data_IF_179426355105
#
_entry.id   IF_179426355105
#
_cell.length_a   1.000
_cell.length_b   1.000
_cell.length_c   1.000
_cell.angle_alpha   90.00
_cell.angle_beta   90.00
_cell.angle_gamma   90.00
#
_symmetry.space_group_name_H-M   'P 1'
#
loop_
_entity.id
_entity.type
_entity.pdbx_description
1 polymer ?
#
# COMPACT_ATOMS: atom_id res chain seq x y z
N UNK A 1 0.03 7.18 13.49
CA UNK A 1 -0.48 6.78 12.34
C UNK A 1 -1.51 5.33 12.74
N UNK A 2 -2.73 5.37 13.03
CA UNK A 2 -3.70 4.46 13.20
C UNK A 2 -3.93 3.25 11.66
N UNK A 3 -3.93 1.88 12.71
CA UNK A 3 -3.95 1.26 11.46
C UNK A 3 -5.13 1.21 10.64
N UNK A 4 -6.14 2.32 10.88
CA UNK A 4 -7.05 2.46 9.71
C UNK A 4 -6.93 3.52 8.72
N UNK A 5 -6.05 4.41 9.44
CA UNK A 5 -5.16 5.55 8.81
C UNK A 5 -4.25 4.56 7.30
N UNK A 6 -3.35 3.93 7.92
CA UNK A 6 -3.10 2.96 6.96
C UNK A 6 -3.96 2.33 6.01
N UNK A 7 -4.75 1.74 6.06
CA UNK A 7 -6.08 1.54 5.01
C UNK A 7 -6.38 2.11 4.62
N UNK A 8 -6.66 3.26 5.30
CA UNK A 8 -7.20 4.61 4.66
C UNK A 8 -6.13 5.04 3.20
N UNK A 9 -4.97 5.00 4.03
CA UNK A 9 -3.89 5.66 2.93
C UNK A 9 -3.56 4.46 1.94
N UNK A 10 -3.59 3.34 2.11
CA UNK A 10 -3.46 1.95 1.29
C UNK A 10 -4.84 1.86 -0.13
N UNK A 11 -5.86 2.58 0.34
CA UNK A 11 -6.92 2.88 -0.58
C UNK A 11 -6.73 3.95 -1.58
N UNK A 12 -6.46 4.87 -0.96
CA UNK A 12 -6.23 5.98 -1.50
C UNK A 12 -5.06 5.55 -2.89
N UNK A 13 -4.32 5.18 -2.72
CA UNK A 13 -2.80 5.09 -3.19
C UNK A 13 -3.47 3.85 -4.57
N UNK A 14 -4.28 2.95 -4.25
CA UNK A 14 -5.14 1.83 -4.85
C UNK A 14 -6.28 2.81 -5.91
N UNK A 15 -7.16 3.57 -5.29
CA UNK A 15 -8.10 4.38 -6.31
C UNK A 15 -7.11 5.36 -7.12
N UNK A 16 -6.44 6.17 -6.83
CA UNK A 16 -5.72 7.18 -7.54
C UNK A 16 -4.35 6.13 -8.72
N UNK A 17 -3.53 5.61 -8.32
CA UNK A 17 -2.52 4.86 -9.18
C UNK A 17 -2.89 3.35 -9.53
N UNK A 18 -4.12 2.72 -9.16
CA UNK A 18 -4.40 1.36 -9.85
C UNK A 18 -3.06 0.27 -9.21
N UNK A 19 -2.98 -0.46 -10.12
CA UNK A 19 -1.72 -1.38 -10.19
C UNK A 19 -0.46 -0.86 -9.81
N UNK A 20 -0.14 1.03 -10.10
CA UNK A 20 0.92 1.16 -10.06
C UNK A 20 1.04 2.02 -8.06
N UNK A 21 0.18 1.63 -7.35
CA UNK A 21 0.03 2.44 -5.99
C UNK A 21 1.32 1.51 -4.92
N UNK A 22 1.36 -0.17 -5.53
CA UNK A 22 2.49 -0.60 -4.57
C UNK A 22 3.95 -0.10 -4.85
N UNK A 23 3.94 0.11 -5.85
CA UNK A 23 5.35 0.91 -6.28
C UNK A 23 5.00 2.32 -5.91
N UNK A 24 4.35 3.18 -5.56
CA UNK A 24 3.98 4.30 -5.23
C UNK A 24 4.76 4.46 -3.53
N UNK A 25 3.65 3.06 -2.95
CA UNK A 25 4.26 3.16 -1.60
C UNK A 25 5.20 2.76 -1.15
N UNK A 26 6.52 2.07 -2.08
CA UNK A 26 8.00 1.44 -2.15
C UNK A 26 8.23 2.87 -1.99
N UNK A 27 8.53 3.15 -3.36
CA UNK A 27 9.07 4.61 -3.55
C UNK A 27 9.19 5.65 -2.40
N UNK A 28 8.08 5.78 -1.46
CA UNK A 28 7.83 6.69 -0.40
C UNK A 28 8.44 6.03 0.77
N UNK A 29 8.67 5.26 0.96
CA UNK A 29 9.08 4.12 2.05
C UNK A 29 11.02 4.05 1.79
N UNK A 30 11.03 4.49 0.81
CA UNK A 30 12.66 4.76 -0.04
C UNK A 30 12.87 6.02 0.63
N UNK A 31 12.26 6.69 -0.11
CA UNK A 31 12.06 8.53 0.49
C UNK A 31 12.44 9.10 1.80
N UNK A 32 11.48 8.27 2.21
CA UNK A 32 11.80 8.15 4.03
C UNK A 32 12.81 7.76 4.29
N UNK A 33 13.49 6.69 3.92
CA UNK A 33 14.90 6.09 4.56
C UNK A 33 16.14 6.80 3.87
N UNK A 34 16.04 7.54 2.63
CA UNK A 34 16.98 8.99 2.45
C UNK A 34 17.22 9.99 3.11
N UNK A 35 15.76 10.25 3.52
CA UNK A 35 15.54 11.71 4.18
C UNK A 35 15.90 11.31 5.71
N UNK A 36 16.28 9.94 6.10
CA UNK A 36 16.92 9.34 7.36
C UNK A 36 15.28 9.12 8.85
N UNK A 37 14.54 8.92 8.14
CA UNK A 37 13.23 9.25 9.09
C UNK A 37 12.74 7.73 9.33
N UNK A 38 13.42 7.25 9.97
CA UNK A 38 13.17 4.96 10.38
C UNK A 38 11.86 5.60 10.62
N UNK A 39 10.82 5.92 11.48
CA UNK A 39 9.72 5.96 11.67
C UNK A 39 8.58 6.33 10.28
N UNK A 40 9.03 6.85 9.48
CA UNK A 40 8.35 7.40 8.12
C UNK A 40 8.72 5.76 7.42
N UNK A 41 9.61 5.38 7.17
CA UNK A 41 10.12 4.17 6.30
C UNK A 41 9.14 3.01 7.37
N UNK A 42 9.03 2.65 8.60
CA UNK A 42 8.03 1.96 9.37
C UNK A 42 6.63 1.53 8.85
N UNK A 43 5.91 3.12 9.16
CA UNK A 43 4.77 3.69 8.84
C UNK A 43 4.32 3.21 7.29
N UNK A 44 5.48 3.47 5.82
CA UNK A 44 5.17 3.32 4.59
C UNK A 44 5.22 1.49 4.70
N UNK A 45 5.72 1.22 5.23
CA UNK A 45 6.40 -0.32 5.25
C UNK A 45 5.15 -1.27 5.48
N UNK A 46 3.92 -0.58 6.68
CA UNK A 46 2.70 -0.96 6.82
C UNK A 46 1.95 -0.80 5.59
N UNK A 47 2.08 0.49 4.99
CA UNK A 47 0.79 0.95 4.08
C UNK A 47 1.34 0.11 2.70
N UNK A 48 2.26 -0.02 2.74
CA UNK A 48 2.70 -1.25 1.53
C UNK A 48 2.35 -2.54 1.48
N UNK A 49 2.28 -3.37 2.94
CA UNK A 49 1.48 -4.28 3.29
C UNK A 49 -0.13 -4.43 3.20
N UNK A 50 -0.71 -2.97 3.64
CA UNK A 50 -1.97 -3.31 3.50
C UNK A 50 -2.48 -2.81 2.11
N UNK A 51 -1.72 -2.20 0.95
CA UNK A 51 -1.99 -2.39 -0.38
C UNK A 51 -2.13 -3.69 -0.80
N UNK A 52 -0.94 -4.63 -0.59
CA UNK A 52 -0.63 -5.93 -1.13
C UNK A 52 -2.03 -6.97 -0.82
N UNK A 53 -2.65 -6.67 0.86
CA UNK A 53 -3.50 -7.39 1.39
C UNK A 53 -4.87 -6.47 0.06
N UNK A 54 -4.73 -5.51 0.37
CA UNK A 54 -6.14 -5.14 -0.56
C UNK A 54 -6.03 -5.49 -1.86
N UNK A 55 -5.12 -5.34 -2.51
CA UNK A 55 -5.04 -5.93 -4.29
C UNK A 55 -5.45 -7.64 -4.15
N UNK A 56 -5.04 -8.59 -2.89
CA UNK A 56 -5.15 -9.78 -3.47
C UNK A 56 -6.46 -9.90 -2.09
N UNK A 57 -7.51 -9.09 -1.59
CA UNK A 57 -8.87 -9.51 -1.05
C UNK A 57 -9.75 -8.45 -2.27
N UNK A 58 -9.22 -7.59 -3.23
CA UNK A 58 -10.05 -7.64 -4.39
C UNK A 58 -10.07 -9.15 -5.50
N UNK A 59 -10.89 -9.75 -5.14
CA UNK A 59 -10.87 -11.13 -5.79
C UNK A 59 -10.95 -10.57 -7.18
N UNK A 60 -9.91 -11.08 -8.19
CA UNK A 60 -10.21 -11.25 -9.53
C UNK A 60 -11.75 -11.18 -10.04
N UNK A 61 -12.25 -10.62 -10.56
CA UNK A 61 -13.77 -11.29 -10.99
C UNK A 61 -13.61 -11.78 -12.10
N UNK A 62 -12.79 -12.82 -12.05
CA UNK A 62 -12.67 -14.08 -12.90
C UNK A 62 -11.78 -15.39 -12.11
N UNK A 63 -12.77 -15.68 -10.92
CA UNK A 63 -12.91 -17.14 -10.95
C UNK A 63 -14.38 -17.60 -11.34
N UNK A 64 -14.43 -18.16 -12.72
CA UNK A 64 -15.44 -19.06 -12.93
C UNK A 64 -14.74 -20.19 -13.30
N UNK A 65 -14.95 -21.31 -12.59
CA UNK A 65 -14.27 -22.19 -12.74
C UNK A 65 -14.53 -23.72 -11.37
N UNK A 66 -15.86 -23.70 -11.17
CA UNK A 66 -16.47 -25.20 -11.92
C UNK A 66 -16.28 -26.00 -11.02
#
# INVERSE_FOLDING_TARGET
MDEIDIWRTAKILIDAHGENAWLEAAQRADHALEDGSPEGVTVWKRVLRAVEDLRRQKPSASEPLN
#
